data_IF_099503253633
#
_entry.id   IF_099503253633
#
_cell.length_a   1.000
_cell.length_b   1.000
_cell.length_c   1.000
_cell.angle_alpha   90.00
_cell.angle_beta   90.00
_cell.angle_gamma   90.00
#
_symmetry.space_group_name_H-M   'P 1'
#
loop_
_entity.id
_entity.type
_entity.pdbx_description
1 polymer ?
#
# COMPACT_ATOMS: atom_id res chain seq x y z
N UNK A 1 14.52 6.56 15.81
CA UNK A 1 13.52 7.83 15.00
C UNK A 1 13.07 7.07 13.88
N UNK A 2 11.64 6.80 13.19
CA UNK A 2 10.65 6.22 11.96
C UNK A 2 11.97 7.25 10.99
N UNK A 3 11.56 8.32 10.89
CA UNK A 3 12.04 8.98 9.58
C UNK A 3 13.18 10.18 10.07
N UNK A 4 13.93 11.00 9.45
CA UNK A 4 14.78 12.15 9.66
C UNK A 4 14.25 13.06 8.89
N UNK A 5 13.61 14.16 8.57
CA UNK A 5 13.60 15.11 8.02
C UNK A 5 14.02 16.34 8.15
N UNK A 6 14.87 16.71 7.84
CA UNK A 6 16.25 17.96 8.12
C UNK A 6 17.04 17.84 6.36
N UNK A 7 17.55 18.99 6.17
CA UNK A 7 18.14 19.77 5.46
C UNK A 7 17.69 20.23 4.00
N UNK A 8 18.54 20.40 3.38
CA UNK A 8 18.10 21.46 1.63
C UNK A 8 16.61 21.03 1.55
N UNK A 9 16.52 19.85 1.70
CA UNK A 9 15.28 19.17 0.60
C UNK A 9 13.78 18.84 1.77
N UNK A 10 13.70 19.50 3.29
CA UNK A 10 12.89 18.67 4.16
C UNK A 10 11.75 19.70 3.68
N UNK A 11 11.89 21.03 3.49
CA UNK A 11 10.57 21.44 2.94
C UNK A 11 10.04 20.77 1.88
N UNK A 12 10.74 20.63 1.04
CA UNK A 12 10.20 19.70 -0.25
C UNK A 12 9.34 18.42 0.40
N UNK A 13 10.24 17.94 0.64
CA UNK A 13 9.67 16.12 1.27
C UNK A 13 8.44 16.46 2.22
N UNK A 14 8.12 17.28 2.78
CA UNK A 14 6.88 17.42 3.99
C UNK A 14 5.78 18.35 2.52
N UNK A 15 6.47 18.96 1.91
CA UNK A 15 5.34 19.39 1.02
C UNK A 15 4.40 18.46 0.07
N UNK A 16 5.57 17.71 -0.16
CA UNK A 16 5.33 16.44 -1.13
C UNK A 16 4.34 15.02 -0.69
N UNK A 17 4.96 15.15 0.63
CA UNK A 17 3.91 14.07 1.05
C UNK A 17 2.20 14.77 1.73
N UNK A 18 2.64 16.13 1.96
CA UNK A 18 0.86 16.58 1.89
C UNK A 18 0.26 16.78 0.96
N UNK A 19 1.00 17.10 -0.27
CA UNK A 19 0.52 17.21 -1.77
C UNK A 19 -0.48 14.99 -2.32
N UNK A 20 0.23 14.39 -2.20
CA UNK A 20 0.23 12.62 -2.32
C UNK A 20 -0.94 12.80 -1.39
N UNK A 21 -0.72 13.15 0.32
CA UNK A 21 -2.34 13.11 1.16
C UNK A 21 -3.16 13.53 0.39
N UNK A 22 -3.19 14.82 0.48
CA UNK A 22 -4.86 15.55 -0.18
C UNK A 22 -4.67 14.80 -1.35
N UNK A 23 -3.84 14.79 -2.59
CA UNK A 23 -4.21 14.39 -4.09
C UNK A 23 -5.09 13.01 -4.13
N UNK A 24 -4.41 12.25 -3.23
CA UNK A 24 -5.27 10.83 -2.77
C UNK A 24 -6.97 10.66 -2.26
N UNK A 25 -6.89 12.02 -1.24
CA UNK A 25 -8.12 11.94 -0.77
C UNK A 25 -9.36 12.54 -2.16
N UNK A 26 -8.49 13.81 -2.61
CA UNK A 26 -9.51 14.97 -4.20
C UNK A 26 -9.96 13.51 -4.92
N UNK A 27 -8.76 12.71 -5.53
CA UNK A 27 -8.67 11.58 -6.47
C UNK A 27 -9.72 10.37 -5.77
N UNK A 28 -9.90 9.86 -4.42
CA UNK A 28 -10.86 9.06 -3.58
C UNK A 28 -12.42 9.59 -3.95
N UNK A 29 -12.24 10.97 -3.59
CA UNK A 29 -13.90 11.41 -3.34
C UNK A 29 -14.11 11.84 -4.71
N UNK A 30 -13.32 12.11 -5.92
CA UNK A 30 -13.66 12.30 -7.27
C UNK A 30 -14.30 10.78 -7.92
N UNK A 31 -13.71 9.54 -7.78
CA UNK A 31 -13.74 8.22 -8.05
C UNK A 31 -14.96 7.40 -7.13
N UNK A 32 -15.16 7.57 -6.04
CA UNK A 32 -16.24 7.38 -4.89
C UNK A 32 -17.55 7.88 -5.37
N UNK A 33 -17.90 9.05 -5.34
CA UNK A 33 -19.16 9.91 -5.51
C UNK A 33 -19.98 9.74 -6.79
N UNK A 34 -19.06 9.57 -7.86
CA UNK A 34 -19.96 9.63 -9.47
C UNK A 34 -20.01 7.82 -9.62
N UNK A 35 -20.61 7.54 -10.78
CA UNK A 35 -20.44 6.36 -11.47
C UNK A 35 -19.43 6.94 -12.21
N UNK A 36 -19.49 7.97 -12.97
CA UNK A 36 -18.89 8.36 -14.06
C UNK A 36 -17.37 8.40 -13.70
N UNK A 37 -16.99 9.56 -12.32
CA UNK A 37 -15.73 9.40 -11.59
C UNK A 37 -15.37 7.65 -11.71
N UNK A 38 -15.67 7.12 -11.33
CA UNK A 38 -15.56 5.51 -10.74
C UNK A 38 -15.08 4.66 -12.15
N UNK A 39 -15.72 4.91 -13.50
CA UNK A 39 -15.36 4.29 -14.64
C UNK A 39 -14.42 4.74 -15.07
N UNK A 40 -14.32 6.40 -15.04
CA UNK A 40 -12.73 6.77 -15.69
C UNK A 40 -11.53 6.11 -14.62
N UNK A 41 -11.78 6.46 -13.40
CA UNK A 41 -10.62 6.07 -12.31
C UNK A 41 -10.42 4.51 -12.93
N UNK A 42 -11.42 3.82 -12.37
CA UNK A 42 -10.68 2.48 -12.47
C UNK A 42 -11.54 1.28 -13.94
N UNK A 43 -11.67 1.97 -14.77
CA UNK A 43 -12.18 1.29 -16.00
C UNK A 43 -10.72 1.86 -17.17
N UNK A 44 -11.49 3.62 -17.44
CA UNK A 44 -10.63 3.92 -18.66
C UNK A 44 -8.95 4.07 -18.31
N UNK A 45 -9.03 4.55 -17.08
CA UNK A 45 -7.16 4.52 -16.86
C UNK A 45 -6.57 3.24 -16.74
N UNK A 46 -7.17 2.37 -16.26
CA UNK A 46 -6.43 1.17 -16.16
C UNK A 46 -5.71 -0.01 -17.43
N UNK A 47 -7.21 0.49 -18.49
CA UNK A 47 -7.22 0.11 -19.86
C UNK A 47 -6.38 0.71 -20.60
N UNK A 48 -6.11 1.86 -20.54
CA UNK A 48 -5.11 2.87 -21.14
C UNK A 48 -3.37 2.64 -20.71
N UNK A 49 -3.86 2.60 -19.79
CA UNK A 49 -2.23 2.32 -18.75
C UNK A 49 -1.94 0.73 -19.26
N UNK A 50 -2.98 -0.11 -19.59
CA UNK A 50 -2.53 -1.60 -19.87
C UNK A 50 -2.02 -1.58 -21.29
N UNK A 51 -2.58 -0.75 -22.14
CA UNK A 51 -2.20 -0.50 -23.42
C UNK A 51 -0.86 0.01 -23.82
N UNK A 52 -0.51 0.90 -22.48
CA UNK A 52 1.08 1.66 -22.66
C UNK A 52 2.01 0.66 -21.97
N UNK A 53 1.48 0.08 -21.10
CA UNK A 53 2.52 -1.40 -20.77
C UNK A 53 2.76 -2.18 -21.55
N UNK A 54 1.71 -2.65 -22.35
CA UNK A 54 2.02 -3.73 -23.65
C UNK A 54 3.09 -2.75 -24.80
N UNK A 55 2.93 -1.59 -25.05
CA UNK A 55 3.33 -0.91 -25.96
C UNK A 55 4.99 -0.85 -25.44
N UNK A 56 5.23 -0.46 -24.22
CA UNK A 56 6.64 -0.75 -23.30
C UNK A 56 7.13 -2.08 -23.37
N UNK A 57 6.66 -3.16 -22.97
CA UNK A 57 6.99 -4.77 -23.23
C UNK A 57 7.71 -5.13 -24.27
N UNK A 58 6.59 -4.78 -25.46
CA UNK A 58 7.10 -5.20 -27.24
C UNK A 58 7.99 -4.17 -27.78
N UNK A 59 8.01 -3.00 -27.10
CA UNK A 59 9.13 -1.90 -27.51
C UNK A 59 10.18 -2.68 -26.96
N UNK A 60 10.55 -2.94 -25.80
CA UNK A 60 11.74 -3.60 -25.18
C UNK A 60 12.50 -4.52 -25.83
N UNK A 61 11.11 -5.81 -26.14
CA UNK A 61 11.43 -7.06 -26.84
C UNK A 61 11.74 -6.77 -28.35
N UNK A 62 11.28 -5.81 -28.77
CA UNK A 62 12.34 -5.63 -30.30
C UNK A 62 13.48 -4.40 -30.15
N UNK A 63 13.49 -4.40 -29.13
CA UNK A 63 15.23 -3.63 -28.95
C UNK A 63 15.30 -2.17 -29.27
N UNK A 64 13.79 -1.41 -29.23
CA UNK A 64 13.41 -0.20 -28.88
C UNK A 64 14.34 0.90 -28.35
N UNK A 65 15.31 1.98 -28.80
CA UNK A 65 15.66 2.59 -27.41
C UNK A 65 14.74 3.35 -26.47
N UNK A 66 13.51 3.96 -27.06
CA UNK A 66 12.96 4.61 -26.09
C UNK A 66 11.75 3.38 -25.24
N UNK A 67 11.93 2.35 -25.67
CA UNK A 67 11.18 1.36 -24.64
C UNK A 67 12.09 0.83 -23.34
N UNK A 68 13.25 0.96 -23.96
CA UNK A 68 14.55 0.62 -22.84
C UNK A 68 15.14 1.55 -22.13
N UNK A 69 14.56 2.67 -22.52
CA UNK A 69 14.97 3.85 -21.26
C UNK A 69 13.90 4.02 -20.87
N UNK A 70 12.75 3.51 -20.90
CA UNK A 70 11.44 4.08 -20.49
C UNK A 70 11.49 4.26 -18.71
N UNK A 71 10.89 4.90 -17.87
CA UNK A 71 11.36 5.15 -16.55
C UNK A 71 9.97 4.00 -15.88
N UNK A 72 9.15 3.73 -16.52
CA UNK A 72 8.46 2.20 -15.79
C UNK A 72 8.86 0.82 -16.32
N UNK A 73 9.67 0.84 -17.15
CA UNK A 73 10.58 -0.10 -17.61
C UNK A 73 11.52 -0.21 -16.50
N UNK A 74 12.51 0.64 -16.74
CA UNK A 74 13.88 0.43 -16.14
C UNK A 74 13.83 0.82 -13.86
N UNK A 75 12.30 0.68 -13.90
CA UNK A 75 12.11 1.03 -12.37
C UNK A 75 10.83 0.52 -11.75
N UNK A 76 9.88 -0.04 -12.51
CA UNK A 76 8.71 -0.26 -12.33
C UNK A 76 8.24 -1.98 -13.22
N UNK A 77 9.06 -2.60 -13.58
CA UNK A 77 8.93 -3.36 -14.13
C UNK A 77 8.84 -5.10 -13.63
N UNK A 78 8.69 -4.90 -12.17
CA UNK A 78 8.39 -6.07 -11.52
C UNK A 78 7.05 -6.34 -11.16
N UNK A 79 6.78 -8.10 -10.96
CA UNK A 79 5.76 -8.75 -11.02
C UNK A 79 4.98 -8.02 -9.66
N UNK A 80 5.29 -7.76 -8.79
CA UNK A 80 4.97 -6.64 -7.22
C UNK A 80 3.86 -5.52 -7.58
N UNK A 81 4.59 -4.79 -8.70
CA UNK A 81 3.71 -3.86 -8.67
C UNK A 81 2.64 -3.90 -10.03
N UNK A 82 2.91 -4.71 -10.82
CA UNK A 82 2.03 -5.01 -11.37
C UNK A 82 0.64 -5.99 -10.63
N UNK A 83 1.11 -6.78 -10.43
CA UNK A 83 -0.02 -7.43 -9.17
C UNK A 83 -0.84 -6.73 -8.04
N UNK A 84 0.11 -5.43 -7.56
CA UNK A 84 -0.66 -4.70 -6.41
C UNK A 84 -1.74 -3.62 -7.28
N UNK A 85 -0.91 -3.29 -8.83
CA UNK A 85 -2.10 -2.25 -9.31
C UNK A 85 -3.03 -2.96 -9.83
N UNK A 86 -3.08 -4.58 -10.24
CA UNK A 86 -4.42 -4.80 -11.38
C UNK A 86 -5.15 -5.54 -9.83
N UNK A 87 -4.67 -6.51 -8.74
CA UNK A 87 -5.35 -6.48 -7.56
C UNK A 87 -6.38 -5.54 -7.14
N UNK A 88 -5.71 -4.51 -6.98
CA UNK A 88 -6.32 -3.01 -6.19
C UNK A 88 -7.68 -2.56 -7.10
N UNK A 89 -7.41 -2.71 -8.45
CA UNK A 89 -8.18 -2.28 -9.39
C UNK A 89 -9.29 -2.90 -9.39
N UNK A 90 -9.40 -4.50 -9.78
CA UNK A 90 -10.00 -5.57 -9.46
C UNK A 90 -11.43 -5.57 -8.52
N UNK A 91 -10.42 -5.04 -7.14
CA UNK A 91 -10.75 -4.69 -5.55
C UNK A 91 -12.07 -3.10 -5.88
N UNK A 92 -11.86 -2.23 -6.56
CA UNK A 92 -12.53 -1.60 -6.94
C UNK A 92 -13.74 -1.13 -7.76
N UNK A 93 -13.27 -2.16 -8.45
CA UNK A 93 -14.46 -2.64 -9.98
C UNK A 93 -15.58 -3.85 -8.91
N UNK A 94 -15.13 -4.35 -8.35
CA UNK A 94 -16.00 -5.45 -7.31
C UNK A 94 -17.01 -4.31 -6.25
N UNK A 95 -16.23 -3.39 -5.85
CA UNK A 95 -17.35 -2.66 -5.44
C UNK A 95 -18.14 -1.74 -6.03
N UNK A 96 -17.83 -1.02 -7.27
CA UNK A 96 -18.81 -0.85 -8.11
C UNK A 96 -19.98 -2.02 -8.57
N UNK A 97 -19.16 -3.24 -8.72
CA UNK A 97 -20.36 -3.96 -9.19
C UNK A 97 -21.42 -4.05 -8.53
N UNK A 98 -21.11 -4.14 -7.09
CA UNK A 98 -22.31 -3.95 -5.88
C UNK A 98 -23.04 -3.03 -5.90
N UNK A 99 -22.41 -2.11 -5.50
CA UNK A 99 -22.87 -0.79 -5.41
C UNK A 99 -23.82 -0.20 -6.44
N UNK A 100 -23.50 -0.31 -7.85
CA UNK A 100 -24.89 -0.43 -8.81
C UNK A 100 -25.02 -1.12 -9.20
N UNK A 101 -25.07 -2.64 -8.57
CA UNK A 101 -25.73 -3.78 -9.39
C UNK A 101 -25.91 -4.12 -10.28
N UNK A 102 -23.99 -4.31 -10.91
CA UNK A 102 -23.49 -4.62 -12.42
C UNK A 102 -23.37 -6.09 -12.00
N UNK A 103 -24.34 -6.82 -13.14
CA UNK A 103 -23.96 -8.27 -13.23
C UNK A 103 -24.13 -9.22 -12.14
N UNK A 104 -23.35 -9.75 -12.12
CA UNK A 104 -22.87 -11.18 -11.11
C UNK A 104 -22.60 -10.12 -9.56
N UNK A 105 -22.14 -8.59 -9.36
CA UNK A 105 -22.32 -7.74 -8.50
C UNK A 105 -23.98 -7.23 -7.93
N UNK A 106 -24.90 -7.85 -8.32
CA UNK A 106 -26.28 -7.73 -7.74
C UNK A 106 -26.72 -9.18 -7.67
N UNK A 107 -25.93 -10.27 -7.16
CA UNK A 107 -25.80 -11.57 -6.63
C UNK A 107 -25.03 -11.68 -5.04
N UNK A 108 -25.78 -12.28 -4.16
CA UNK A 108 -25.34 -12.05 -2.78
C UNK A 108 -24.60 -12.90 -2.92
N UNK A 109 -23.98 -13.56 -3.45
CA UNK A 109 -22.64 -14.77 -3.04
C UNK A 109 -21.95 -13.91 -3.52
N UNK A 110 -21.45 -12.82 -4.28
CA UNK A 110 -20.21 -12.20 -4.43
C UNK A 110 -20.04 -11.17 -3.93
N UNK A 111 -20.99 -10.85 -2.55
CA UNK A 111 -20.87 -9.73 -1.82
C UNK A 111 -19.44 -9.98 -1.10
N UNK A 112 -19.01 -11.43 -0.82
CA UNK A 112 -17.37 -11.64 0.17
C UNK A 112 -16.48 -10.97 -1.05
N UNK A 113 -16.75 -10.88 -2.21
CA UNK A 113 -15.56 -10.62 -3.13
C UNK A 113 -14.60 -9.14 -2.77
N UNK A 114 -14.84 -8.36 -2.16
CA UNK A 114 -14.05 -7.27 -1.41
C UNK A 114 -13.39 -8.00 -0.38
N UNK A 115 -13.63 -8.77 0.09
CA UNK A 115 -12.71 -9.70 1.62
C UNK A 115 -11.38 -10.35 0.80
N UNK A 116 -12.11 -11.00 -0.78
CA UNK A 116 -11.25 -11.90 -0.88
C UNK A 116 -10.09 -10.88 -1.73
N UNK A 117 -10.30 -10.20 -2.41
CA UNK A 117 -9.31 -9.27 -2.93
C UNK A 117 -8.80 -8.52 -1.77
N UNK A 118 -9.05 -7.70 -0.79
CA UNK A 118 -8.14 -7.33 0.16
C UNK A 118 -7.29 -8.61 0.94
N UNK A 119 -7.66 -9.91 0.97
CA UNK A 119 -6.96 -10.62 1.53
C UNK A 119 -6.04 -10.89 0.35
N UNK A 120 -6.25 -11.12 -0.52
CA UNK A 120 -5.16 -11.25 -1.85
C UNK A 120 -4.10 -9.80 -2.09
N UNK A 121 -4.03 -8.70 -1.33
CA UNK A 121 -3.39 -7.85 -1.52
C UNK A 121 -2.75 -7.80 -0.05
N UNK A 122 -3.36 -8.52 1.07
CA UNK A 122 -2.51 -8.77 2.00
C UNK A 122 -1.50 -9.78 2.04
N UNK A 123 -1.90 -11.24 1.50
CA UNK A 123 -0.88 -12.10 1.12
C UNK A 123 0.21 -11.22 -0.18
N UNK A 124 0.01 -11.01 -0.94
CA UNK A 124 1.20 -10.63 -1.66
C UNK A 124 1.97 -9.47 -0.88
N UNK A 125 1.19 -8.53 0.08
CA UNK A 125 2.77 -8.03 1.18
C UNK A 125 3.29 -9.14 1.77
N UNK A 126 2.35 -9.88 2.35
CA UNK A 126 3.41 -10.94 3.32
C UNK A 126 4.47 -12.14 2.33
N UNK A 127 4.10 -12.43 1.51
CA UNK A 127 5.03 -12.67 0.62
C UNK A 127 6.46 -12.36 0.09
N UNK A 128 6.45 -10.95 0.37
CA UNK A 128 7.33 -9.92 0.31
C UNK A 128 8.19 -9.73 1.25
N UNK A 129 7.48 -9.99 2.23
CA UNK A 129 7.85 -10.05 3.88
C UNK A 129 8.57 -11.10 3.62
N UNK A 130 8.14 -12.39 3.60
CA UNK A 130 9.16 -13.26 3.92
C UNK A 130 10.15 -13.84 2.61
N UNK A 131 9.89 -13.69 1.72
CA UNK A 131 11.18 -12.97 0.50
C UNK A 131 12.04 -12.79 0.99
N UNK A 132 11.88 -10.86 1.39
CA UNK A 132 12.85 -10.35 2.11
C UNK A 132 13.76 -10.96 3.35
N UNK A 133 12.83 -11.92 4.26
CA UNK A 133 13.39 -12.58 5.27
C UNK A 133 14.27 -13.96 4.92
N UNK A 134 14.25 -14.54 3.85
CA UNK A 134 15.08 -15.60 2.92
C UNK A 134 16.06 -15.05 2.42
N UNK A 135 15.70 -13.86 1.45
CA UNK A 135 17.07 -13.45 0.91
C UNK A 135 18.32 -12.68 1.66
N UNK A 136 17.62 -11.99 2.44
CA UNK A 136 18.41 -11.17 3.16
C UNK A 136 18.44 -10.95 5.27
N UNK A 137 18.48 -12.63 5.17
CA UNK A 137 18.78 -12.87 6.55
C UNK A 137 19.65 -12.10 7.47
N UNK A 138 19.58 -11.44 8.29
CA UNK A 138 20.52 -10.97 8.82
C UNK A 138 21.34 -10.02 8.13
N UNK A 139 21.12 -9.90 6.73
CA UNK A 139 22.22 -9.19 5.80
C UNK A 139 21.12 -8.26 5.07
N UNK A 140 21.76 -7.23 4.54
CA UNK A 140 21.52 -6.39 3.19
C UNK A 140 21.43 -6.88 2.01
N UNK A 141 20.48 -6.54 1.11
CA UNK A 141 20.50 -7.31 0.48
C UNK A 141 19.65 -6.77 -1.02
N UNK A 142 19.85 -6.70 -2.51
CA UNK A 142 19.71 -5.54 -3.12
C UNK A 142 18.09 -6.24 -4.17
N UNK A 143 16.96 -5.28 -4.57
CA UNK A 143 15.87 -6.36 -4.86
C UNK A 143 15.91 -6.42 -6.49
N UNK A 144 15.31 -6.65 -7.33
CA UNK A 144 15.38 -6.54 -9.22
C UNK A 144 15.21 -5.08 -9.20
N UNK A 145 14.69 -4.75 -8.52
CA UNK A 145 14.64 -3.39 -9.01
C UNK A 145 15.30 -2.45 -8.24
N UNK A 146 16.09 -2.68 -7.24
CA UNK A 146 17.16 -1.33 -7.28
C UNK A 146 16.90 -1.24 -5.82
N UNK A 147 15.80 -2.02 -4.74
CA UNK A 147 15.70 -1.46 -3.54
C UNK A 147 16.87 -2.10 -2.31
N UNK A 148 17.47 -1.87 -1.52
CA UNK A 148 17.98 -2.16 -0.67
C UNK A 148 17.47 -2.62 0.56
N UNK A 149 16.82 -3.63 0.66
CA UNK A 149 16.31 -4.41 2.16
C UNK A 149 17.22 -5.04 2.83
N UNK A 150 17.03 -4.67 3.91
CA UNK A 150 17.73 -5.54 5.24
C UNK A 150 16.54 -6.83 6.00
N UNK A 151 16.68 -8.11 5.94
CA UNK A 151 15.98 -9.03 6.14
C UNK A 151 16.27 -9.62 7.26
N UNK A 152 15.30 -10.29 7.83
CA UNK A 152 15.42 -10.91 9.27
C UNK A 152 13.76 -11.29 10.09
N UNK A 153 14.19 -11.94 10.96
CA UNK A 153 12.77 -11.69 12.03
C UNK A 153 11.61 -10.45 11.92
N UNK A 154 12.24 -9.41 11.97
CA UNK A 154 10.89 -8.20 11.56
C UNK A 154 9.93 -8.83 10.63
N UNK A 155 10.56 -9.29 9.41
CA UNK A 155 9.68 -9.60 8.24
C UNK A 155 9.06 -11.08 8.31
N UNK A 156 9.99 -11.68 9.25
CA UNK A 156 9.05 -12.86 9.72
C UNK A 156 7.52 -12.49 10.48
N UNK A 157 7.68 -11.57 11.75
CA UNK A 157 6.61 -11.14 12.11
C UNK A 157 5.60 -10.26 11.89
N UNK A 158 6.13 -9.74 10.71
CA UNK A 158 5.33 -8.75 9.97
C UNK A 158 4.30 -9.59 8.91
N UNK A 159 4.90 -10.24 8.22
CA UNK A 159 4.26 -11.22 7.16
C UNK A 159 3.26 -12.08 8.24
N UNK A 160 3.71 -12.48 9.18
CA UNK A 160 2.67 -13.47 10.49
C UNK A 160 1.47 -12.97 10.74
N UNK A 161 1.89 -11.53 10.88
CA UNK A 161 0.92 -10.06 11.64
C UNK A 161 0.03 -9.79 9.93
N UNK A 162 0.52 -9.77 9.07
CA UNK A 162 -0.66 -9.66 7.57
C UNK A 162 -1.66 -11.11 7.42
N UNK A 163 -0.98 -11.99 8.26
CA UNK A 163 -2.17 -13.73 7.72
C UNK A 163 -2.73 -13.24 8.87
N UNK A 164 -2.49 -12.73 9.96
CA UNK A 164 -3.43 -12.57 11.08
C UNK A 164 -4.63 -11.53 10.78
N UNK A 165 -4.07 -10.48 10.24
CA UNK A 165 -4.97 -9.25 9.84
C UNK A 165 -6.05 -9.57 8.88
N UNK A 166 -5.64 -10.91 8.31
CA UNK A 166 -6.71 -11.48 7.09
C UNK A 166 -7.99 -12.21 8.06
N UNK A 167 -7.60 -12.74 9.27
CA UNK A 167 -8.76 -13.17 9.80
C UNK A 167 -9.13 -11.97 11.42
N UNK A 168 -8.88 -11.09 11.00
CA UNK A 168 -9.44 -9.92 11.86
C UNK A 168 -10.56 -9.28 10.80
N UNK A 169 -10.61 -9.64 9.17
CA UNK A 169 -11.92 -9.21 8.61
C UNK A 169 -13.07 -9.99 8.78
N UNK A 170 -13.85 -9.28 9.66
CA UNK A 170 -15.04 -9.91 9.72
C UNK A 170 -16.04 -9.36 8.79
N UNK A 171 -17.22 -10.52 9.12
CA UNK A 171 -18.61 -10.14 8.46
C UNK A 171 -18.52 -9.97 7.12
N UNK A 172 -17.65 -10.78 6.34
CA UNK A 172 -17.86 -10.51 5.00
C UNK A 172 -18.76 -10.57 3.89
N UNK A 173 -20.25 -11.32 3.96
CA UNK A 173 -21.03 -10.91 3.58
C UNK A 173 -22.02 -9.53 3.99
N UNK A 174 -21.46 -8.48 4.76
CA UNK A 174 -22.10 -7.89 5.64
C UNK A 174 -21.64 -5.97 4.60
N UNK A 175 -21.86 -6.38 3.33
CA UNK A 175 -21.45 -5.35 2.60
C UNK A 175 -22.80 -4.52 1.86
N UNK A 176 -22.58 -3.37 2.14
CA UNK A 176 -24.30 -2.75 1.74
C UNK A 176 -24.00 -1.29 0.58
N UNK A 177 -24.33 -1.14 -0.31
CA UNK A 177 -23.90 -0.02 -0.69
C UNK A 177 -24.81 1.82 0.17
N UNK A 178 -24.14 2.41 0.48
CA UNK A 178 -24.69 3.72 1.04
C UNK A 178 -25.72 4.16 0.40
N UNK A 179 -27.12 4.71 1.31
CA UNK A 179 -28.22 5.02 0.80
C UNK A 179 -27.90 6.47 -0.70
N UNK A 180 -27.08 7.40 -0.61
CA UNK A 180 -27.11 8.18 -1.41
C UNK A 180 -25.98 7.55 -2.78
N UNK A 181 -26.02 6.09 -2.41
CA UNK A 181 -24.78 5.28 -3.28
C UNK A 181 -23.38 5.91 -4.19
N UNK A 182 -22.90 6.88 -2.72
CA UNK A 182 -21.58 6.96 -3.16
C UNK A 182 -20.48 5.94 -2.62
N UNK A 183 -20.77 5.20 -1.61
CA UNK A 183 -20.20 4.70 -0.79
C UNK A 183 -20.59 2.92 -0.59
N UNK A 184 -19.60 2.32 -0.36
CA UNK A 184 -19.66 1.02 -0.22
C UNK A 184 -19.54 0.78 1.67
N UNK A 185 -20.81 0.67 2.12
CA UNK A 185 -20.38 0.37 4.04
C UNK A 185 -20.10 -0.65 4.24
N UNK A 186 -18.95 -1.02 5.12
CA UNK A 186 -18.40 -2.51 5.65
C UNK A 186 -18.57 -1.97 6.93
N UNK A 187 -19.47 -2.05 7.88
CA UNK A 187 -19.63 -1.55 8.89
C UNK A 187 -18.63 -2.23 9.91
N UNK A 188 -18.50 -3.32 10.04
CA UNK A 188 -17.99 -4.47 11.15
C UNK A 188 -16.03 -3.96 10.65
N UNK A 189 -15.62 -3.12 9.77
CA UNK A 189 -14.59 -2.89 9.81
C UNK A 189 -14.34 -1.55 10.44
N UNK A 190 -14.33 -1.81 11.63
CA UNK A 190 -14.12 -0.32 13.05
C UNK A 190 -12.96 0.34 12.95
N UNK A 191 -12.51 1.20 13.21
CA UNK A 191 -11.60 1.62 14.40
C UNK A 191 -10.59 1.03 14.38
N UNK A 192 -10.82 -0.24 15.04
CA UNK A 192 -9.80 -1.32 15.63
C UNK A 192 -9.15 -2.29 14.41
N UNK A 193 -10.16 -2.59 13.12
CA UNK A 193 -9.28 -3.05 12.15
C UNK A 193 -8.91 -2.14 11.43
N UNK A 194 -9.04 -0.64 11.13
CA UNK A 194 -8.23 0.39 10.87
C UNK A 194 -6.54 0.66 11.27
N UNK A 195 -6.76 0.41 12.65
CA UNK A 195 -5.81 0.86 12.99
C UNK A 195 -4.69 -0.78 13.27
N UNK A 196 -5.44 -1.60 13.39
CA UNK A 196 -4.54 -2.75 13.02
C UNK A 196 -3.76 -2.69 11.40
N UNK A 197 -4.29 -2.64 10.92
CA UNK A 197 -3.75 -2.61 9.24
C UNK A 197 -3.04 -1.72 9.23
N UNK A 198 -3.47 -0.29 9.36
CA UNK A 198 -2.32 0.59 8.90
C UNK A 198 -0.98 0.85 10.11
N UNK A 199 -1.04 -0.13 11.21
CA UNK A 199 0.48 -0.20 11.73
C UNK A 199 1.17 -1.29 10.76
N UNK A 200 0.12 -2.81 10.54
CA UNK A 200 1.20 -3.71 10.06
C UNK A 200 1.03 -3.18 8.53
N UNK A 201 0.39 -2.28 7.96
CA UNK A 201 0.87 -2.12 6.24
C UNK A 201 2.22 -1.37 6.45
N UNK A 202 2.16 -0.50 7.22
CA UNK A 202 3.30 0.89 7.79
C UNK A 202 4.61 -0.16 7.83
N UNK A 203 4.67 -0.91 9.01
CA UNK A 203 5.75 -1.84 9.32
C UNK A 203 6.08 -2.98 7.99
N UNK A 204 5.01 -2.90 6.98
CA UNK A 204 5.02 -4.18 5.97
C UNK A 204 6.37 -2.91 4.82
N UNK A 205 5.36 -1.55 4.34
CA UNK A 205 6.02 -0.55 3.60
C UNK A 205 7.82 0.02 4.57
N UNK A 206 7.73 -0.02 5.34
CA UNK A 206 8.77 0.30 6.52
C UNK A 206 9.92 -1.10 5.74
N UNK A 207 9.67 -2.14 5.85
CA UNK A 207 11.07 -3.35 5.70
C UNK A 207 10.79 -3.20 4.64
N UNK A 208 9.97 -3.90 3.57
CA UNK A 208 10.05 -4.59 2.62
C UNK A 208 9.93 -3.32 1.32
N UNK A 209 9.64 -1.69 1.10
CA UNK A 209 9.50 -0.52 0.32
C UNK A 209 10.43 0.82 1.20
N UNK A 210 11.13 0.37 1.64
CA UNK A 210 11.63 1.80 2.87
C UNK A 210 11.89 2.67 1.90
N UNK A 211 12.11 2.61 0.22
CA UNK A 211 12.51 4.59 -0.25
C UNK A 211 11.61 5.06 -0.08
N UNK A 212 9.87 4.19 -0.43
CA UNK A 212 8.56 4.67 -0.24
C UNK A 212 7.71 4.90 0.89
N UNK A 213 8.02 4.10 1.76
CA UNK A 213 7.38 4.74 2.95
C UNK A 213 7.07 5.61 4.15
N UNK A 214 7.61 6.99 3.12
CA UNK A 214 7.14 7.95 3.79
C UNK A 214 6.02 8.46 3.16
N UNK A 215 5.85 8.20 1.77
CA UNK A 215 4.32 8.29 0.75
C UNK A 215 3.63 7.40 0.84
N UNK A 216 3.74 6.09 0.62
CA UNK A 216 3.46 4.91 0.79
C UNK A 216 2.98 4.37 2.22
N UNK A 217 3.25 4.56 3.19
CA UNK A 217 3.49 4.14 4.59
C UNK A 217 2.81 4.82 5.55
N UNK A 218 2.84 6.41 5.07
CA UNK A 218 2.36 7.54 5.68
C UNK A 218 1.33 7.93 5.07
N UNK A 219 1.00 8.42 3.70
CA UNK A 219 0.29 9.85 2.97
C UNK A 219 -0.44 8.52 2.75
N UNK A 220 -0.49 7.71 1.42
CA UNK A 220 -1.11 6.56 1.14
C UNK A 220 -1.96 5.25 2.27
N UNK A 221 -1.64 5.62 4.01
CA UNK A 221 -2.87 5.15 4.35
C UNK A 221 -3.20 6.27 5.34
N UNK A 222 -2.58 6.97 5.04
CA UNK A 222 -3.68 8.26 6.22
C UNK A 222 -4.82 8.94 4.99
N UNK A 223 -4.71 9.10 3.79
CA UNK A 223 -5.57 9.45 3.11
C UNK A 223 -6.66 8.52 3.36
N UNK A 224 -7.18 7.28 3.08
CA UNK A 224 -8.54 6.36 3.09
C UNK A 224 -9.06 6.62 5.11
N UNK A 225 -7.81 6.72 6.05
CA UNK A 225 -8.10 6.33 7.06
C UNK A 225 -8.46 7.70 7.64
N UNK A 226 -8.01 8.94 6.83
CA UNK A 226 -8.94 10.22 7.86
C UNK A 226 -9.94 10.67 7.01
N UNK A 227 -10.03 10.21 5.94
CA UNK A 227 -11.33 10.18 5.16
C UNK A 227 -12.35 8.98 6.06
N UNK A 228 -12.18 7.92 6.12
CA UNK A 228 -13.06 7.04 7.15
C UNK A 228 -13.54 7.37 8.41
N UNK A 229 -12.44 8.14 9.12
CA UNK A 229 -12.89 8.80 10.55
C UNK A 229 -13.50 9.82 10.40
N UNK A 230 -13.27 10.82 9.52
CA UNK A 230 -14.02 12.25 9.47
C UNK A 230 -15.46 12.50 9.04
N UNK A 231 -15.66 11.93 7.91
CA UNK A 231 -16.97 12.03 6.98
C UNK A 231 -17.10 10.55 6.47
N UNK A 232 -16.17 9.65 6.04
CA UNK A 232 -17.01 8.41 5.50
C UNK A 232 -16.99 7.17 6.03
N UNK A 233 -17.85 7.42 7.47
CA UNK A 233 -17.67 6.07 8.21
C UNK A 233 -18.28 4.56 7.54
N UNK A 234 -17.61 3.77 7.91
CA UNK A 234 -17.86 2.13 7.15
C UNK A 234 -17.18 2.29 5.92
N UNK A 235 -16.51 3.40 5.04
CA UNK A 235 -16.03 3.48 4.15
C UNK A 235 -14.75 3.07 3.92
N UNK A 236 -14.18 2.78 4.98
CA UNK A 236 -12.40 2.55 4.94
C UNK A 236 -12.01 1.72 3.86
N UNK A 237 -12.78 0.81 3.92
CA UNK A 237 -12.24 -0.65 3.24
C UNK A 237 -12.13 0.24 1.71
N UNK A 238 -13.07 0.54 0.58
CA UNK A 238 -13.43 1.05 -0.31
C UNK A 238 -12.59 2.50 -0.42
N UNK A 239 -12.23 3.07 0.56
CA UNK A 239 -11.13 4.05 0.49
C UNK A 239 -9.86 3.62 0.23
N UNK A 240 -9.53 2.50 1.13
CA UNK A 240 -7.97 1.77 0.67
C UNK A 240 -7.94 1.38 -0.23
N UNK A 241 -8.97 0.55 -1.00
CA UNK A 241 -8.88 0.09 -2.41
C UNK A 241 -8.36 1.28 -3.74
N UNK A 242 -9.24 1.89 -3.62
CA UNK A 242 -9.03 3.21 -4.41
C UNK A 242 -7.83 3.94 -4.29
N UNK A 243 -7.70 4.27 -3.15
CA UNK A 243 -6.27 4.94 -3.02
C UNK A 243 -5.31 4.26 -3.10
N UNK A 244 -5.21 3.16 -3.28
CA UNK A 244 -3.93 2.04 -3.55
C UNK A 244 -4.11 1.90 -4.69
N UNK A 245 -5.17 1.76 -5.84
CA UNK A 245 -5.29 1.69 -7.07
C UNK A 245 -4.67 3.12 -7.56
N UNK A 246 -5.27 4.20 -7.30
CA UNK A 246 -4.57 5.61 -7.73
C UNK A 246 -3.26 5.45 -7.26
N UNK A 247 -2.77 4.90 -6.29
CA UNK A 247 -1.14 5.37 -6.15
C UNK A 247 -0.52 4.34 -7.16
N UNK A 248 -1.04 2.96 -7.23
CA UNK A 248 -0.11 2.35 -8.02
C UNK A 248 -0.37 2.35 -9.89
N UNK A 249 -1.30 3.41 -9.93
CA UNK A 249 -1.68 4.24 -11.29
C UNK A 249 -0.81 4.98 -11.58
N UNK A 250 -0.52 5.64 -10.72
CA UNK A 250 0.03 6.55 -10.57
C UNK A 250 1.78 6.98 -10.28
N UNK A 251 1.83 5.80 -9.25
CA UNK A 251 3.50 5.36 -9.45
C UNK A 251 3.85 4.67 -10.05
N UNK A 252 3.49 3.96 -10.96
CA UNK A 252 4.06 3.03 -12.29
C UNK A 252 4.24 4.03 -13.56
N UNK A 253 3.57 5.13 -13.89
CA UNK A 253 4.22 5.42 -14.74
C UNK A 253 4.89 6.58 -14.32
N UNK A 254 4.93 7.18 -13.35
CA UNK A 254 6.00 8.77 -12.93
C UNK A 254 6.55 7.70 -11.64
N UNK A 255 7.85 7.44 -11.48
CA UNK A 255 8.57 6.66 -10.50
C UNK A 255 8.89 7.88 -9.46
N UNK A 256 7.98 8.19 -8.91
CA UNK A 256 8.28 9.36 -8.07
C UNK A 256 9.01 8.77 -6.79
N UNK A 257 9.29 8.16 -6.58
CA UNK A 257 10.75 7.25 -5.31
C UNK A 257 12.06 7.11 -6.20
N UNK A 258 12.11 7.29 -7.34
CA UNK A 258 13.46 6.96 -7.95
C UNK A 258 14.15 8.60 -8.13
N UNK A 259 15.25 8.65 -8.18
CA UNK A 259 15.62 10.37 -8.16
C UNK A 259 15.18 10.59 -10.18
N UNK A 260 14.63 11.15 -10.35
CA UNK A 260 14.44 11.88 -11.53
C UNK A 260 15.43 13.00 -11.34
N UNK A 261 16.23 12.62 -12.74
CA UNK A 261 16.97 13.92 -13.19
C UNK A 261 16.80 14.17 -14.48
N UNK A 262 15.90 15.74 -14.23
CA UNK A 262 15.57 16.61 -15.74
C UNK A 262 17.05 17.78 -16.01
N UNK A 263 17.45 17.31 -17.48
CA UNK A 263 18.44 18.28 -17.71
C UNK A 263 19.79 18.29 -16.72
N UNK A 264 20.07 17.03 -16.46
CA UNK A 264 21.55 16.63 -15.53
C UNK A 264 21.27 17.61 -13.96
N UNK A 265 19.77 18.10 -14.04
CA UNK A 265 19.81 18.68 -12.51
C UNK A 265 18.87 17.98 -11.69
N UNK A 266 18.98 17.27 -10.44
CA UNK A 266 18.00 16.69 -9.38
C UNK A 266 16.87 17.72 -9.27
N UNK A 267 15.32 16.80 -9.80
CA UNK A 267 14.42 17.69 -9.67
C UNK A 267 14.00 17.69 -8.26
N UNK A 268 13.29 16.25 -8.03
CA UNK A 268 12.61 15.51 -6.44
C UNK A 268 13.70 14.74 -6.35
N UNK A 269 13.70 14.28 -4.98
CA UNK A 269 13.84 12.87 -4.29
C UNK A 269 13.30 12.86 -3.81
N UNK A 270 12.28 12.33 -4.20
CA UNK A 270 10.70 11.66 -3.26
C UNK A 270 11.05 10.36 -3.05
N UNK A 271 12.36 10.02 -3.81
CA UNK A 271 12.77 8.52 -3.13
C UNK A 271 13.62 8.49 -1.96
N UNK A 272 14.25 9.45 -1.54
CA UNK A 272 15.05 9.37 -0.26
C UNK A 272 13.85 9.66 0.72
N UNK A 273 14.39 8.57 1.55
CA UNK A 273 13.27 8.64 2.38
C UNK A 273 14.11 9.57 3.37
N UNK A 274 13.65 10.69 4.25
CA UNK A 274 14.14 11.46 5.13
C UNK A 274 15.54 10.78 6.10
N UNK A 275 15.38 9.40 6.17
CA UNK A 275 16.13 8.99 7.23
C UNK A 275 16.92 8.53 6.60
N UNK A 276 17.48 8.31 5.04
CA UNK A 276 18.44 7.56 4.67
C UNK A 276 20.01 8.92 4.82
N UNK A 277 19.44 10.35 4.68
CA UNK A 277 20.62 11.17 4.70
C UNK A 277 20.31 12.15 5.50
N UNK A 278 20.59 12.59 6.95
CA UNK A 278 20.71 13.67 7.59
C UNK A 278 20.89 15.30 6.72
N UNK A 279 21.37 15.28 5.55
CA UNK A 279 22.13 15.99 4.85
C UNK A 279 21.45 16.37 3.18
N UNK A 280 19.91 15.67 3.58
CA UNK A 280 18.92 15.68 1.76
C UNK A 280 19.80 15.55 0.97
N UNK A 281 21.20 14.82 0.87
CA UNK A 281 21.52 14.66 0.02
C UNK A 281 22.08 13.41 -0.82
N UNK A 282 21.16 12.01 -0.28
CA UNK A 282 21.63 10.90 -0.70
C UNK A 282 20.45 10.35 -1.39
N UNK A 283 20.67 9.21 -2.07
CA UNK A 283 20.13 9.03 -3.17
C UNK A 283 20.66 7.35 -3.05
N UNK A 284 20.17 6.37 -3.61
CA UNK A 284 20.37 4.99 -4.13
C UNK A 284 21.99 5.64 -5.37
N UNK A 285 21.44 6.65 -6.30
CA UNK A 285 22.73 7.17 -7.35
C UNK A 285 23.77 7.42 -6.86
N UNK A 286 23.63 8.72 -5.53
CA UNK A 286 24.85 8.71 -4.58
C UNK A 286 26.12 7.59 -4.04
N UNK A 287 25.21 6.79 -3.31
CA UNK A 287 25.71 5.15 -2.89
C UNK A 287 26.33 4.93 -4.45
N UNK A 288 25.95 5.09 -5.54
CA UNK A 288 26.52 3.94 -6.65
C UNK A 288 27.64 5.10 -7.01
N UNK A 289 27.48 6.35 -6.51
CA UNK A 289 28.39 7.55 -6.99
C UNK A 289 30.05 7.47 -6.41
N UNK A 290 29.47 7.19 -4.65
CA UNK A 290 30.62 7.32 -3.42
C UNK A 290 31.62 5.68 -3.55
N UNK A 291 30.54 4.79 -4.04
CA UNK A 291 31.14 3.61 -3.88
C UNK A 291 31.57 2.89 -5.50
N UNK A 292 31.71 3.78 -6.56
CA UNK A 292 31.68 3.55 -7.50
C UNK A 292 31.15 1.98 -8.13
N UNK A 293 30.09 2.08 -8.09
CA UNK A 293 29.42 0.89 -8.02
C UNK A 293 28.02 1.15 -8.99
N UNK A 294 27.77 0.11 -9.75
CA UNK A 294 26.26 0.03 -11.24
C UNK A 294 25.58 -0.60 -10.24
N UNK A 295 24.10 -0.66 -10.60
CA UNK A 295 22.94 -1.20 -9.91
C UNK A 295 23.25 -2.66 -10.77
N UNK A 296 23.94 -3.61 -11.56
CA UNK A 296 24.06 -4.36 -11.85
C UNK A 296 25.25 -5.32 -11.04
N UNK A 297 25.90 -4.38 -10.70
CA UNK A 297 27.33 -5.19 -9.74
C UNK A 297 27.03 -4.64 -8.03
N UNK A 298 26.29 -4.22 -7.77
CA UNK A 298 25.88 -4.03 -6.22
C UNK A 298 25.17 -5.29 -5.80
N UNK A 299 26.19 -6.09 -4.81
CA UNK A 299 25.77 -7.13 -4.11
C UNK A 299 25.69 -6.76 -2.71
N UNK A 300 25.22 -7.17 -1.30
CA UNK A 300 24.80 -7.07 -0.44
C UNK A 300 26.30 -6.66 0.74
N UNK A 301 27.45 -8.07 0.12
CA UNK A 301 28.53 -7.90 0.57
C UNK A 301 29.69 -6.65 0.43
N UNK A 302 29.31 -5.74 -0.69
CA UNK A 302 29.66 -4.57 -1.13
C UNK A 302 29.00 -3.86 -0.28
N UNK A 303 27.93 -3.49 0.58
CA UNK A 303 27.66 -2.48 1.05
C UNK A 303 27.75 -2.53 2.33
N UNK A 304 28.03 -3.89 3.19
CA UNK A 304 28.43 -3.58 3.94
C UNK A 304 29.91 -3.48 4.35
N UNK A 305 30.30 -3.60 3.29
CA UNK A 305 32.26 -3.05 3.03
C UNK A 305 32.46 -2.01 3.02
N UNK A 306 31.56 -1.10 2.30
CA UNK A 306 32.10 0.27 1.64
C UNK A 306 31.02 1.22 2.30
N UNK A 307 29.86 1.11 2.18
CA UNK A 307 28.45 1.87 2.25
C UNK A 307 28.19 1.26 4.18
N UNK A 308 27.83 2.39 4.40
CA UNK A 308 26.97 1.90 5.87
C UNK A 308 25.44 1.73 5.49
N UNK A 309 24.87 0.53 5.61
CA UNK A 309 23.73 0.17 5.25
C UNK A 309 22.95 0.98 5.82
N UNK A 310 23.39 1.33 7.07
CA UNK A 310 21.92 2.62 7.98
C UNK A 310 21.56 3.77 6.70
N UNK A 311 22.41 3.97 5.89
CA UNK A 311 22.42 4.86 4.94
C UNK A 311 21.62 4.78 4.11
N UNK A 312 20.95 3.78 3.51
CA UNK A 312 20.34 3.55 2.29
C UNK A 312 19.12 2.31 2.60
N UNK A 313 19.36 2.54 3.80
CA UNK A 313 17.42 1.85 3.91
C UNK A 313 16.58 2.24 5.04
N UNK A 314 15.55 1.85 5.48
CA UNK A 314 14.85 2.04 6.99
C UNK A 314 15.99 1.37 7.97
N UNK A 315 15.76 2.24 9.58
CA UNK A 315 16.49 2.05 10.43
C UNK A 315 15.97 0.32 11.02
N UNK A 316 17.35 -0.73 11.03
CA UNK A 316 16.66 -2.35 11.27
C UNK A 316 16.17 -2.38 12.90
N UNK A 317 16.63 -1.30 14.12
CA UNK A 317 15.45 -1.39 15.04
C UNK A 317 14.49 -0.93 15.35
N UNK A 318 14.15 0.08 14.16
CA UNK A 318 13.11 0.40 13.64
C UNK A 318 12.22 -0.31 13.16
N UNK A 319 12.42 -1.11 12.41
CA UNK A 319 11.96 -2.42 11.93
C UNK A 319 11.61 -3.55 12.72
N UNK A 320 12.50 -3.86 13.60
CA UNK A 320 11.57 -4.83 14.49
C UNK A 320 10.80 -4.48 15.92
N UNK A 321 11.06 -3.00 15.95
CA UNK A 321 9.86 -2.61 16.85
C UNK A 321 8.68 -2.39 16.18
N UNK A 322 8.45 -1.69 14.95
CA UNK A 322 7.03 -1.67 14.21
C UNK A 322 6.60 -2.93 13.75
N UNK A 323 7.22 -4.03 13.17
CA UNK A 323 7.07 -5.36 13.32
C UNK A 323 6.09 -6.08 14.51
N UNK A 324 6.73 -6.13 15.33
CA UNK A 324 6.90 -6.46 16.70
C UNK A 324 4.98 -6.09 16.95
N UNK A 325 5.16 -4.88 17.31
CA UNK A 325 4.11 -3.74 17.34
C UNK A 325 2.75 -4.70 16.05
N UNK A 326 3.28 -4.45 15.10
CA UNK A 326 2.57 -5.38 14.24
C UNK A 326 1.59 -6.26 14.89
N UNK A 327 2.68 -7.24 14.69
CA UNK A 327 2.05 -8.86 15.44
C UNK A 327 1.22 -8.55 16.87
N UNK A 328 2.06 -7.93 17.67
CA UNK A 328 1.19 -7.94 19.00
C UNK A 328 -0.30 -7.30 18.86
N UNK A 329 -0.22 -6.41 18.46
CA UNK A 329 -1.65 -5.67 18.01
C UNK A 329 -2.50 -6.22 17.58
N UNK A 330 -2.35 -7.10 16.12
CA UNK A 330 -2.89 -8.42 15.56
C UNK A 330 -3.29 -9.71 16.53
N UNK A 331 -2.53 -10.45 17.23
CA UNK A 331 -3.04 -11.20 17.94
C UNK A 331 -4.04 -10.75 18.66
N UNK A 332 -3.60 -9.40 19.55
CA UNK A 332 -4.68 -8.73 20.61
C UNK A 332 -6.21 -8.64 20.03
N UNK A 333 -6.27 -7.87 18.45
CA UNK A 333 -6.92 -7.56 18.06
C UNK A 333 -8.33 -9.31 17.69
N UNK A 334 -7.54 -10.18 17.02
CA UNK A 334 -7.78 -11.35 16.35
C UNK A 334 -8.85 -12.45 18.06
N UNK A 335 -7.40 -12.30 19.39
CA UNK A 335 -7.93 -12.79 20.46
C UNK A 335 -9.28 -11.97 21.09
N UNK A 336 -9.52 -10.70 20.75
CA UNK A 336 -10.95 -9.82 21.03
C UNK A 336 -11.67 -10.19 20.11
N UNK A 337 -11.34 -10.21 18.82
CA UNK A 337 -13.03 -10.51 18.07
C UNK A 337 -13.69 -12.39 18.34
N UNK A 338 -12.04 -13.09 18.84
CA UNK A 338 -12.80 -14.81 19.85
C UNK A 338 -13.42 -14.37 20.47
N UNK A 339 -13.34 -13.40 21.84
CA UNK A 339 -13.90 -13.73 22.70
C UNK A 339 -15.23 -12.71 22.53
N UNK A 340 -15.52 -12.04 21.51
CA UNK A 340 -16.38 -11.45 21.47
C UNK A 340 -17.48 -12.58 20.80
N UNK A 341 -16.94 -13.07 20.19
CA UNK A 341 -17.71 -14.18 19.06
C UNK A 341 -18.29 -15.70 20.39
N UNK A 342 -17.19 -15.75 20.69
CA UNK A 342 -17.66 -16.80 21.66
C UNK A 342 -19.17 -16.39 22.82
N UNK A 343 -18.53 -15.55 23.09
CA UNK A 343 -19.59 -14.48 24.53
C UNK A 343 -21.03 -14.32 23.54
N UNK A 344 -21.15 -14.08 22.72
CA UNK A 344 -22.19 -13.32 21.52
C UNK A 344 -22.69 -15.01 20.84
N UNK A 345 -22.19 -16.32 21.10
CA UNK A 345 -22.66 -16.89 20.01
C UNK A 345 -22.80 -17.02 18.71
N UNK A 346 -21.86 -16.43 18.15
CA UNK A 346 -21.47 -15.74 16.91
C UNK A 346 -20.83 -16.54 15.79
N UNK A 347 -20.95 -16.72 14.48
CA UNK A 347 -19.90 -16.84 13.51
C UNK A 347 -19.41 -15.31 13.08
N UNK A 348 -17.95 -14.99 13.50
CA UNK A 348 -17.24 -13.70 13.09
C UNK A 348 -17.19 -13.63 11.29
N UNK A 349 -17.56 -14.45 10.81
CA UNK A 349 -17.17 -14.34 9.18
C UNK A 349 -18.24 -14.05 8.47
N UNK A 350 -19.65 -14.54 9.30
CA UNK A 350 -20.50 -14.56 8.99
C UNK A 350 -21.52 -12.93 9.64
N UNK A 351 -21.55 -12.63 11.11
CA UNK A 351 -22.12 -11.92 11.29
C UNK A 351 -21.14 -11.01 12.04
N UNK A 352 -21.45 -9.64 11.95
CA UNK A 352 -21.14 -8.57 12.59
C UNK A 352 -21.05 -8.79 14.04
N UNK A 353 -19.39 -8.50 14.57
CA UNK A 353 -19.07 -8.41 15.62
C UNK A 353 -18.57 -7.21 16.56
N UNK A 354 -18.87 -6.10 16.06
CA UNK A 354 -18.93 -4.85 16.61
C UNK A 354 -19.85 -4.11 16.36
N UNK A 355 -21.27 -4.50 16.53
CA UNK A 355 -22.58 -4.08 16.54
C UNK A 355 -22.56 -3.10 17.66
N UNK A 356 -22.23 -2.86 18.94
CA UNK A 356 -22.31 -1.71 20.35
C UNK A 356 -21.45 -0.62 20.14
N UNK A 357 -20.60 -0.75 19.17
CA UNK A 357 -19.43 -0.04 19.16
C UNK A 357 -20.44 1.60 18.35
N UNK A 358 -19.97 2.66 18.26
CA UNK A 358 -20.76 3.90 17.80
C UNK A 358 -20.42 4.02 16.85
N UNK A 359 -18.98 3.48 15.65
CA UNK A 359 -18.22 3.49 15.08
C UNK A 359 -19.21 2.47 14.14
N UNK A 360 -19.74 1.69 14.52
CA UNK A 360 -20.59 0.47 13.44
C UNK A 360 -21.57 1.31 13.31
N UNK A 361 -22.63 1.75 14.78
CA UNK A 361 -24.17 2.50 14.43
C UNK A 361 -23.58 3.65 13.33
N UNK A 362 -22.71 4.36 13.80
CA UNK A 362 -22.91 5.44 12.63
C UNK A 362 -22.55 4.57 11.36
N UNK A 363 -21.64 4.06 11.11
CA UNK A 363 -21.72 3.61 9.67
C UNK A 363 -22.84 2.76 9.02
N UNK A 364 -23.58 1.73 10.14
CA UNK A 364 -24.99 0.95 9.82
C UNK A 364 -26.28 2.07 9.27
N UNK A 365 -26.14 3.07 10.32
CA UNK A 365 -27.05 4.33 9.77
C UNK A 365 -27.43 4.90 7.90
N UNK A 366 -25.65 4.78 7.97
CA UNK A 366 -25.59 5.25 5.95
C UNK A 366 -25.90 4.40 5.27
N UNK A 367 -25.81 2.80 5.63
CA UNK A 367 -26.32 1.57 4.78
C UNK A 367 -27.34 1.68 4.11
N UNK A 368 -27.14 1.31 2.82
CA UNK A 368 -28.86 0.91 2.11
C UNK A 368 -28.62 -0.39 2.29
N UNK A 369 -29.93 -1.26 3.15
CA UNK A 369 -30.28 -2.77 3.02
C UNK A 369 -31.90 -2.89 2.43
N UNK A 370 -31.83 -2.64 1.60
CA UNK A 370 -32.89 -2.72 0.27
C UNK A 370 -32.21 -3.27 -0.28
#
# INVERSE_FOLDING_TARGET
>A
MFFQVYGANALSQWGMMIMVLLGLILFNEFARRTKFGGIITFLAIPLALTAYFLAIWIGVRSGAQCALENQTHVYMHGWFHYAKLYAATAGCIGFMMIKYKWGIGAKHWFKPFPFIIVAINILIACVSDFESAVMGWNKWWLTSEGVWQYGGWHNVMNGVAGLINIFCMTAWWNVYPSKDKKDMIWADMTWVYIVIYDIWNFAYTYNCLPTHSWYCGVALLLAPTVAALLWNRGGWIQNRANTLAIWCMFAQVFPLFQETFMNGKQWFSWATLPVLYPNGAATISKLYEVANITSTTVTPDIVGTTVDPSVVSANPTMMVVISALALVTNILALGWIICISKRRHINPYKQDVFVDQKYYKDAMARADLS
#
